data_IF_337683306583
#
_entry.id   IF_337683306583
#
_cell.length_a   1.000
_cell.length_b   1.000
_cell.length_c   1.000
_cell.angle_alpha   90.00
_cell.angle_beta   90.00
_cell.angle_gamma   90.00
#
_symmetry.space_group_name_H-M   'P 1'
#
loop_
_entity.id
_entity.type
_entity.pdbx_description
1 polymer ?
#
# COMPACT_ATOMS: atom_id res chain seq x y z
N UNK A 1 -22.56 20.04 8.58
CA UNK A 1 -22.76 18.67 7.27
C UNK A 1 -23.37 19.61 6.28
N UNK A 2 -24.56 20.83 6.35
CA UNK A 2 -24.80 21.24 5.47
C UNK A 2 -24.27 21.94 4.68
N UNK A 3 -23.08 22.75 5.05
CA UNK A 3 -22.02 23.80 4.88
C UNK A 3 -21.24 22.83 3.66
N UNK A 4 -20.58 21.71 4.59
CA UNK A 4 -19.81 20.81 3.89
C UNK A 4 -19.97 20.34 3.05
N UNK A 5 -21.25 20.10 2.66
CA UNK A 5 -22.04 19.05 1.33
C UNK A 5 -21.61 20.20 0.38
N UNK A 6 -22.47 21.38 0.51
CA UNK A 6 -22.13 22.89 0.10
C UNK A 6 -21.06 22.99 -1.08
N UNK A 7 -19.71 22.96 -0.01
CA UNK A 7 -18.46 22.96 -0.48
C UNK A 7 -17.94 21.79 -0.81
N UNK A 8 -18.22 21.27 -0.73
CA UNK A 8 -18.16 19.58 -1.48
C UNK A 8 -19.14 18.91 -2.80
N UNK A 9 -19.56 20.00 -2.88
CA UNK A 9 -20.78 19.88 -4.31
C UNK A 9 -19.78 20.99 -4.71
N UNK A 10 -19.77 22.30 -4.55
CA UNK A 10 -18.56 23.27 -5.43
C UNK A 10 -17.58 22.66 -5.57
N UNK A 11 -16.71 21.76 -5.25
CA UNK A 11 -15.61 21.17 -5.47
C UNK A 11 -15.98 20.38 -6.75
N UNK A 12 -16.74 19.63 -6.23
CA UNK A 12 -17.09 18.87 -7.44
C UNK A 12 -17.86 19.22 -8.80
N UNK A 13 -17.65 20.42 -8.99
CA UNK A 13 -18.84 21.48 -9.86
C UNK A 13 -18.35 22.35 -10.79
N UNK A 14 -17.33 22.79 -9.78
CA UNK A 14 -16.10 24.08 -10.37
C UNK A 14 -14.73 24.28 -9.38
N UNK A 15 -14.35 23.25 -9.71
CA UNK A 15 -13.11 23.00 -8.90
C UNK A 15 -12.09 24.22 -9.57
N UNK A 16 -11.34 24.88 -8.13
CA UNK A 16 -10.80 26.29 -8.25
C UNK A 16 -9.73 26.36 -9.42
N UNK A 17 -8.80 25.00 -9.29
CA UNK A 17 -7.81 24.14 -10.34
C UNK A 17 -6.77 25.51 -10.43
N UNK A 18 -6.14 25.84 -9.42
CA UNK A 18 -5.69 27.47 -9.28
C UNK A 18 -4.07 27.19 -9.85
N UNK A 19 -3.51 27.95 -10.50
CA UNK A 19 -1.92 27.86 -11.00
C UNK A 19 -0.64 27.74 -9.83
N UNK A 20 -1.00 28.32 -8.53
CA UNK A 20 -0.20 28.89 -7.58
C UNK A 20 0.13 27.62 -6.76
N UNK A 21 -0.74 26.91 -6.58
CA UNK A 21 -0.53 25.35 -5.57
C UNK A 21 0.80 24.62 -6.62
N UNK A 22 -0.16 24.85 -8.17
CA UNK A 22 1.59 23.54 -9.04
C UNK A 22 2.60 24.30 -9.00
N UNK A 23 2.89 25.37 -9.55
CA UNK A 23 3.68 26.37 -9.39
C UNK A 23 4.78 25.96 -7.99
N UNK A 24 4.30 26.14 -6.78
CA UNK A 24 5.19 25.90 -5.71
C UNK A 24 5.51 24.61 -5.50
N UNK A 25 4.48 23.87 -5.98
CA UNK A 25 4.82 21.64 -5.97
C UNK A 25 6.45 21.92 -6.75
N UNK A 26 6.14 22.19 -8.05
CA UNK A 26 7.45 22.01 -8.91
C UNK A 26 8.04 23.07 -8.37
N UNK A 27 8.29 24.10 -8.07
CA UNK A 27 9.30 24.92 -7.36
C UNK A 27 10.32 23.85 -5.88
N UNK A 28 9.06 23.36 -5.29
CA UNK A 28 9.67 22.51 -4.03
C UNK A 28 10.03 21.39 -4.91
N UNK A 29 9.76 20.52 -5.92
CA UNK A 29 10.06 18.96 -6.02
C UNK A 29 11.33 18.83 -6.02
N UNK A 30 12.07 19.50 -6.85
CA UNK A 30 13.63 18.70 -7.19
C UNK A 30 14.20 18.32 -5.40
N UNK A 31 14.17 19.72 -4.70
CA UNK A 31 14.61 19.67 -3.29
C UNK A 31 14.07 17.95 -2.28
N UNK A 32 12.83 17.75 -2.67
CA UNK A 32 12.15 16.68 -1.85
C UNK A 32 12.15 15.95 -2.48
N UNK A 33 12.76 15.94 -3.58
CA UNK A 33 13.41 14.64 -4.42
C UNK A 33 14.76 13.85 -4.32
N UNK A 34 15.50 15.20 -3.60
CA UNK A 34 17.11 15.07 -3.31
C UNK A 34 17.22 14.39 -2.21
N UNK A 35 16.52 15.32 -0.92
CA UNK A 35 16.36 14.83 -0.04
C UNK A 35 15.55 13.09 0.28
N UNK A 36 14.86 12.74 -0.03
CA UNK A 36 14.26 11.23 -0.37
C UNK A 36 15.35 10.38 -1.01
N UNK A 37 15.82 10.65 -2.03
CA UNK A 37 17.17 10.08 -2.45
C UNK A 37 18.44 9.97 -1.65
N UNK A 38 18.62 10.55 -0.63
CA UNK A 38 19.49 11.04 0.03
C UNK A 38 19.28 9.71 1.33
N UNK A 39 18.84 8.72 1.49
CA UNK A 39 18.72 7.69 1.96
C UNK A 39 18.58 6.40 1.28
N UNK A 40 18.45 5.51 1.76
CA UNK A 40 18.53 4.06 1.05
C UNK A 40 17.18 3.52 1.16
N UNK A 41 16.40 3.73 2.33
CA UNK A 41 14.95 4.05 2.43
C UNK A 41 13.93 4.90 1.39
N UNK A 42 14.36 5.87 1.31
CA UNK A 42 13.85 6.84 0.66
C UNK A 42 13.85 6.87 -1.15
N UNK A 43 15.01 6.19 -1.72
CA UNK A 43 15.62 6.01 -2.68
C UNK A 43 15.04 4.71 -3.06
N UNK A 44 14.47 4.03 -2.27
CA UNK A 44 13.42 2.80 -2.82
C UNK A 44 12.25 2.98 -2.88
N UNK A 45 11.69 3.64 -2.10
CA UNK A 45 10.24 4.43 -1.89
C UNK A 45 10.14 5.25 -3.72
N UNK A 46 10.88 6.00 -4.06
CA UNK A 46 11.36 6.37 -5.23
C UNK A 46 11.12 5.46 -6.37
N UNK A 47 12.18 4.24 -6.60
CA UNK A 47 12.57 3.64 -7.44
C UNK A 47 11.90 2.25 -7.46
N UNK A 48 11.31 1.89 -6.34
CA UNK A 48 10.69 0.36 -6.27
C UNK A 48 9.16 0.19 -6.30
N UNK A 49 8.49 1.60 -6.54
CA UNK A 49 7.31 1.54 -6.76
C UNK A 49 7.40 1.03 -8.16
N UNK A 50 7.18 1.54 -8.88
CA UNK A 50 7.31 1.28 -10.27
C UNK A 50 8.12 -0.40 -11.12
N UNK A 51 9.27 -0.67 -10.08
CA UNK A 51 9.78 -2.03 -10.13
C UNK A 51 8.56 -2.90 -9.76
N UNK A 52 8.24 -3.02 -8.37
CA UNK A 52 7.48 -3.89 -7.83
C UNK A 52 6.46 -4.22 -8.74
N UNK A 53 5.78 -2.60 -9.61
CA UNK A 53 4.38 -3.04 -9.92
C UNK A 53 4.74 -3.06 -11.31
N UNK A 54 6.17 -3.95 -11.87
CA UNK A 54 6.13 -4.74 -13.17
C UNK A 54 6.26 -3.20 -14.13
N UNK A 55 6.88 -2.18 -13.97
CA UNK A 55 7.51 -1.30 -14.91
C UNK A 55 5.99 -0.53 -15.01
N UNK A 56 4.95 -0.57 -14.23
CA UNK A 56 3.93 0.13 -14.29
C UNK A 56 4.48 1.54 -14.45
N UNK A 57 4.35 1.96 -15.05
CA UNK A 57 3.85 3.92 -14.97
C UNK A 57 3.06 5.05 -13.87
N UNK A 58 2.18 4.47 -13.69
CA UNK A 58 1.03 4.48 -12.82
C UNK A 58 1.69 4.85 -11.28
N UNK A 59 2.70 3.82 -11.24
CA UNK A 59 3.47 3.87 -10.01
C UNK A 59 5.00 4.44 -9.75
N UNK A 60 5.34 5.08 -10.65
CA UNK A 60 6.26 5.76 -10.71
C UNK A 60 6.54 6.92 -10.11
N UNK A 61 7.05 7.46 -9.64
CA UNK A 61 7.55 8.86 -8.82
C UNK A 61 8.12 9.49 -10.20
N UNK A 62 7.62 10.50 -10.43
CA UNK A 62 8.11 11.28 -12.27
C UNK A 62 9.31 11.86 -12.10
N UNK A 63 10.02 11.90 -12.92
CA UNK A 63 11.57 12.89 -12.67
C UNK A 63 11.18 14.30 -12.82
N UNK A 64 12.36 15.02 -12.20
CA UNK A 64 12.11 16.33 -12.04
C UNK A 64 11.20 17.13 -13.65
N UNK A 65 12.34 16.91 -14.53
CA UNK A 65 11.46 17.29 -16.01
C UNK A 65 10.38 16.88 -16.20
N UNK A 66 9.89 15.59 -15.96
CA UNK A 66 8.55 15.01 -16.10
C UNK A 66 7.66 16.02 -14.95
N UNK A 67 7.65 16.21 -13.93
CA UNK A 67 6.70 17.13 -13.05
C UNK A 67 6.66 18.78 -13.45
N UNK A 68 8.22 18.78 -13.74
CA UNK A 68 7.72 20.59 -14.02
C UNK A 68 7.60 20.97 -14.96
N UNK A 69 7.44 20.00 -16.41
CA UNK A 69 6.56 19.83 -17.74
C UNK A 69 5.06 19.48 -17.31
N UNK A 70 4.46 19.49 -16.29
CA UNK A 70 2.57 19.58 -15.90
C UNK A 70 2.73 20.93 -16.63
N UNK A 71 1.76 21.09 -17.11
CA UNK A 71 0.43 22.43 -17.05
C UNK A 71 -0.79 22.56 -16.61
N UNK A 72 -1.28 23.25 -15.85
CA UNK A 72 -2.55 23.30 -15.29
C UNK A 72 -3.87 23.37 -16.75
N UNK A 73 -3.61 23.67 -17.39
CA UNK A 73 -4.99 24.08 -18.71
C UNK A 73 -5.39 22.19 -19.07
N UNK A 74 -4.11 21.54 -19.23
CA UNK A 74 -4.43 20.02 -19.75
C UNK A 74 -4.81 19.52 -18.17
N UNK A 75 -4.47 19.37 -17.48
CA UNK A 75 -4.79 19.16 -15.58
C UNK A 75 -6.07 19.53 -15.31
N UNK A 76 -6.31 20.62 -15.93
CA UNK A 76 -8.09 21.13 -15.74
C UNK A 76 -9.13 20.61 -16.21
N UNK A 77 -8.58 20.02 -17.42
CA UNK A 77 -9.64 19.36 -18.35
C UNK A 77 -9.52 18.20 -18.20
N UNK A 78 -8.94 17.40 -17.44
CA UNK A 78 -8.74 15.70 -17.59
C UNK A 78 -9.86 15.98 -16.20
N UNK A 79 -9.82 16.40 -15.04
CA UNK A 79 -10.30 17.17 -13.75
C UNK A 79 -11.76 16.98 -13.83
N UNK A 80 -12.07 18.36 -14.61
CA UNK A 80 -13.03 18.17 -14.90
C UNK A 80 -13.92 17.32 -15.77
N UNK A 81 -13.52 16.70 -16.59
CA UNK A 81 -13.80 15.68 -17.49
C UNK A 81 -14.17 14.40 -16.85
N UNK A 82 -13.33 13.98 -15.81
CA UNK A 82 -13.64 12.78 -14.70
C UNK A 82 -14.61 13.37 -13.81
N UNK A 83 -15.15 14.70 -13.11
CA UNK A 83 -15.83 15.18 -12.02
C UNK A 83 -17.07 15.28 -12.53
N UNK A 84 -17.18 15.40 -14.19
CA UNK A 84 -18.85 15.69 -14.87
C UNK A 84 -19.09 14.15 -15.18
N UNK A 85 -19.03 13.10 -15.38
CA UNK A 85 -19.23 11.95 -15.35
C UNK A 85 -19.19 10.55 -14.48
N UNK A 86 -19.91 9.80 -13.94
CA UNK A 86 -20.47 8.57 -13.66
C UNK A 86 -20.94 8.49 -12.21
N UNK A 87 -20.67 7.63 -11.68
CA UNK A 87 -21.45 7.79 -10.13
C UNK A 87 -21.05 8.40 -9.12
N UNK A 88 -21.92 9.03 -8.19
CA UNK A 88 -21.26 9.36 -6.89
C UNK A 88 -21.61 9.04 -5.91
N UNK A 89 -21.07 8.36 -5.21
CA UNK A 89 -21.61 8.01 -3.57
C UNK A 89 -20.70 8.46 -2.50
N UNK A 90 -22.37 8.75 -1.70
CA UNK A 90 -21.80 9.77 -0.57
C UNK A 90 -22.14 8.97 0.78
N UNK A 91 -21.03 8.77 1.82
CA UNK A 91 -21.04 8.13 2.40
C UNK A 91 -20.89 8.78 3.94
N UNK A 92 -22.18 9.22 4.95
CA UNK A 92 -21.69 9.97 6.27
C UNK A 92 -21.84 9.13 7.27
N UNK A 93 -20.83 9.52 8.38
CA UNK A 93 -20.56 8.53 8.79
C UNK A 93 -20.44 9.43 10.98
N UNK A 94 -20.95 9.21 11.60
CA UNK A 94 -21.32 10.18 12.81
C UNK A 94 -22.48 10.13 13.51
N UNK A 95 -23.04 10.90 14.88
CA UNK A 95 -23.64 11.10 15.62
C UNK A 95 -24.52 12.45 14.53
N UNK A 96 -25.67 11.56 14.00
CA UNK A 96 -26.63 12.33 12.48
C UNK A 96 -27.73 11.77 12.40
N UNK A 97 -28.72 12.80 12.43
CA UNK A 97 -29.80 12.33 12.07
C UNK A 97 -30.23 11.86 10.69
N UNK A 98 -30.53 10.62 10.22
CA UNK A 98 -30.81 10.32 8.74
C UNK A 98 -31.35 11.21 7.55
N UNK A 99 -32.76 11.14 8.07
CA UNK A 99 -33.32 12.21 7.79
C UNK A 99 -32.94 13.35 7.08
N UNK A 100 -32.48 13.97 8.44
CA UNK A 100 -31.57 15.58 7.97
C UNK A 100 -30.55 15.33 6.96
N UNK A 101 -29.84 14.22 6.60
CA UNK A 101 -28.95 14.05 5.95
C UNK A 101 -29.61 13.55 4.92
N UNK A 102 -30.03 13.23 4.45
CA UNK A 102 -31.21 12.87 3.10
C UNK A 102 -31.41 13.99 2.46
N UNK A 103 -31.96 15.37 3.45
CA UNK A 103 -32.56 16.32 2.97
C UNK A 103 -31.54 17.46 2.43
N UNK A 104 -29.89 17.04 3.22
CA UNK A 104 -29.32 17.96 3.24
C UNK A 104 -28.25 17.43 2.08
N UNK A 105 -28.57 15.86 1.48
CA UNK A 105 -27.98 15.51 0.20
C UNK A 105 -28.84 16.07 -0.79
N UNK A 106 -30.24 15.14 -0.91
CA UNK A 106 -30.95 15.92 -1.55
C UNK A 106 -30.50 17.65 -2.32
N UNK A 107 -30.91 18.45 -1.58
CA UNK A 107 -30.50 19.75 -1.45
C UNK A 107 -29.23 20.36 -2.59
N UNK A 108 -28.32 19.62 -2.31
CA UNK A 108 -27.08 19.94 -2.62
C UNK A 108 -26.72 19.21 -4.04
N UNK A 109 -26.31 17.19 -3.47
CA UNK A 109 -25.55 16.70 -4.94
C UNK A 109 -26.89 15.94 -5.48
N UNK A 110 -27.54 15.53 -4.81
CA UNK A 110 -29.09 15.60 -5.61
C UNK A 110 -29.77 16.43 -6.30
N UNK A 111 -29.90 17.94 -5.76
CA UNK A 111 -30.29 19.20 -7.21
C UNK A 111 -29.55 19.00 -8.54
N UNK A 112 -28.38 18.31 -8.49
CA UNK A 112 -27.27 18.78 -9.56
C UNK A 112 -27.73 17.69 -10.70
N UNK A 113 -27.28 18.33 -12.09
CA UNK A 113 -28.23 17.64 -13.26
C UNK A 113 -27.64 16.33 -13.24
N UNK A 114 -28.02 15.36 -14.16
CA UNK A 114 -27.85 13.64 -14.41
C UNK A 114 -26.60 13.99 -15.11
N UNK A 115 -26.25 12.54 -14.05
CA UNK A 115 -24.39 12.53 -14.99
C UNK A 115 -24.54 11.88 -15.89
N UNK A 116 -23.49 12.09 -16.57
CA UNK A 116 -23.14 11.07 -17.78
C UNK A 116 -22.54 9.58 -17.13
N UNK A 117 -22.59 8.65 -17.76
CA UNK A 117 -21.80 7.40 -17.95
C UNK A 117 -20.87 7.19 -17.70
N UNK A 118 -20.02 6.26 -16.48
CA UNK A 118 -18.57 6.58 -16.23
C UNK A 118 -17.69 6.18 -17.85
N UNK A 119 -16.90 6.34 -17.72
CA UNK A 119 -15.70 6.41 -19.46
C UNK A 119 -15.48 5.03 -18.52
N UNK A 120 -15.79 4.58 -20.05
CA UNK A 120 -14.81 2.66 -20.15
C UNK A 120 -13.39 2.70 -19.64
N UNK A 121 -12.69 2.08 -18.98
CA UNK A 121 -11.11 1.99 -18.52
C UNK A 121 -10.59 2.27 -19.83
N UNK A 122 -9.70 2.14 -20.01
CA UNK A 122 -8.56 1.64 -21.12
C UNK A 122 -8.09 0.48 -21.41
N UNK A 123 -8.38 -0.27 -22.09
CA UNK A 123 -8.16 -2.11 -22.02
C UNK A 123 -6.91 -2.15 -21.33
N UNK A 124 -6.52 -3.20 -20.54
CA UNK A 124 -5.29 -3.55 -19.77
C UNK A 124 -5.24 -2.62 -18.59
N UNK A 125 -5.71 -1.45 -18.55
CA UNK A 125 -6.31 -0.75 -17.14
C UNK A 125 -5.71 -0.98 -15.44
N UNK A 126 -6.64 -2.22 -15.48
CA UNK A 126 -6.43 -3.46 -14.59
C UNK A 126 -5.62 -3.91 -14.56
N UNK A 127 -4.57 -4.12 -15.28
CA UNK A 127 -3.65 -4.76 -15.20
C UNK A 127 -2.40 -4.62 -14.59
N UNK A 128 -2.09 -5.61 -13.40
CA UNK A 128 -0.56 -5.54 -13.13
C UNK A 128 0.15 -6.44 -12.70
N UNK A 129 0.97 -6.38 -12.59
CA UNK A 129 2.15 -7.71 -12.63
C UNK A 129 3.53 -7.33 -11.68
N UNK A 130 3.46 -8.10 -10.90
CA UNK A 130 4.91 -7.85 -9.92
C UNK A 130 5.89 -8.73 -10.77
N UNK A 131 7.00 -8.26 -10.56
CA UNK A 131 8.26 -8.31 -10.98
C UNK A 131 8.74 -9.48 -11.46
N UNK A 132 9.68 -10.04 -12.53
CA UNK A 132 10.14 -11.67 -12.48
C UNK A 132 11.22 -11.76 -11.18
N UNK A 133 11.18 -13.12 -10.14
CA UNK A 133 12.53 -13.22 -9.21
C UNK A 133 13.72 -12.89 -10.14
N UNK A 134 14.54 -12.76 -9.07
CA UNK A 134 15.98 -12.69 -9.08
C UNK A 134 16.66 -13.34 -8.73
N UNK A 135 17.87 -14.28 -9.86
CA UNK A 135 18.60 -14.72 -9.11
C UNK A 135 19.98 -13.79 -8.36
N UNK A 136 20.50 -12.90 -8.90
CA UNK A 136 21.14 -11.70 -8.03
C UNK A 136 20.38 -10.50 -7.93
N UNK A 137 20.46 -9.78 -6.60
CA UNK A 137 19.42 -8.45 -6.56
C UNK A 137 19.23 -7.61 -7.42
N UNK A 138 18.59 -6.60 -7.66
CA UNK A 138 18.18 -5.80 -8.16
C UNK A 138 19.52 -4.47 -7.39
N UNK A 139 20.08 -3.79 -8.24
CA UNK A 139 20.93 -2.94 -7.89
C UNK A 139 20.75 -1.93 -8.05
N UNK A 140 19.72 -0.66 -7.15
CA UNK A 140 19.37 0.78 -6.90
C UNK A 140 20.65 1.50 -6.03
N UNK A 141 20.48 3.14 -6.60
CA UNK A 141 21.59 3.34 -5.49
C UNK A 141 21.00 4.67 -4.59
N UNK A 142 21.05 5.37 -3.79
CA UNK A 142 21.19 6.65 -3.10
C UNK A 142 22.32 7.40 -2.98
N UNK A 143 22.48 8.91 -2.88
CA UNK A 143 22.96 9.76 -3.15
C UNK A 143 23.67 9.87 -1.62
N UNK A 144 23.02 9.13 -0.69
CA UNK A 144 23.62 9.41 1.07
C UNK A 144 25.12 8.73 1.26
N UNK A 145 25.41 8.60 3.01
CA UNK A 145 26.31 7.34 3.42
C UNK A 145 26.74 6.58 2.61
N UNK A 146 28.01 6.12 2.49
CA UNK A 146 28.33 5.16 2.09
C UNK A 146 28.25 3.32 2.90
N UNK A 147 27.93 3.60 4.49
CA UNK A 147 28.05 3.05 5.20
C UNK A 147 26.29 2.50 5.06
N UNK A 148 25.57 2.88 4.63
CA UNK A 148 24.13 2.65 4.67
C UNK A 148 23.75 2.27 3.25
N UNK A 149 23.32 0.84 3.56
CA UNK A 149 22.16 0.08 2.62
C UNK A 149 21.35 -0.32 2.67
N UNK A 150 19.90 -0.90 2.07
CA UNK A 150 18.81 -1.16 2.08
C UNK A 150 19.01 -2.75 1.36
N UNK A 151 18.52 -3.24 2.04
CA UNK A 151 17.77 -5.12 1.80
C UNK A 151 16.66 -5.04 1.51
N UNK A 152 16.13 -5.92 0.14
CA UNK A 152 14.82 -6.06 -0.17
C UNK A 152 14.67 -7.07 -0.75
N UNK A 153 13.48 -7.76 0.06
CA UNK A 153 12.73 -9.50 -0.40
C UNK A 153 11.49 -8.79 -0.43
N UNK A 154 11.18 -9.82 -1.63
CA UNK A 154 9.69 -9.38 -1.77
C UNK A 154 9.06 -11.16 -2.53
N UNK A 155 7.91 -11.39 -2.50
CA UNK A 155 7.35 -12.17 -2.65
C UNK A 155 5.74 -12.08 -3.22
N UNK A 156 5.58 -12.62 -4.44
CA UNK A 156 4.05 -11.96 -4.95
C UNK A 156 2.71 -12.93 -4.23
N UNK A 157 2.18 -12.31 -4.07
CA UNK A 157 0.31 -12.96 -3.59
C UNK A 157 -0.60 -12.56 -4.12
N UNK A 158 -1.61 -12.30 -3.69
CA UNK A 158 -3.02 -12.34 -4.51
C UNK A 158 -3.38 -10.73 -4.13
N UNK A 159 -4.87 -10.14 -4.45
CA UNK A 159 -5.29 -9.22 -4.74
C UNK A 159 -5.91 -9.47 -3.15
N UNK A 160 -7.10 -8.46 -2.74
CA UNK A 160 -7.81 -8.57 -0.95
C UNK A 160 -9.55 -8.13 -2.15
N UNK A 161 -9.72 -8.44 -3.66
CA UNK A 161 -10.67 -7.69 -4.53
C UNK A 161 -12.16 -9.14 -4.07
N UNK A 162 -11.79 -10.56 -4.49
CA UNK A 162 -12.56 -11.33 -4.16
C UNK A 162 -12.16 -12.17 -2.86
N UNK A 163 -11.18 -12.01 -2.04
CA UNK A 163 -11.43 -12.85 -1.20
C UNK A 163 -10.00 -11.56 0.34
N UNK A 164 -11.10 -11.42 1.12
CA UNK A 164 -10.44 -10.29 1.75
C UNK A 164 -9.95 -11.12 2.99
N UNK A 165 -10.68 -12.77 3.24
CA UNK A 165 -9.98 -13.56 4.03
C UNK A 165 -8.50 -13.58 4.25
N UNK A 166 -8.34 -14.14 3.00
CA UNK A 166 -6.63 -14.35 2.41
C UNK A 166 -5.37 -13.45 2.64
N UNK A 167 -6.51 -12.28 2.36
CA UNK A 167 -5.73 -11.12 2.53
C UNK A 167 -5.52 -10.66 3.52
N UNK A 168 -6.06 -10.99 5.07
CA UNK A 168 -5.72 -10.85 6.81
C UNK A 168 -5.06 -12.18 7.24
N UNK A 169 -5.28 -12.53 6.68
CA UNK A 169 -4.44 -14.07 7.15
C UNK A 169 -2.67 -13.68 6.42
N UNK A 170 -2.36 -13.25 5.14
CA UNK A 170 -1.27 -12.63 4.48
C UNK A 170 -0.78 -11.20 5.54
N UNK A 171 -1.63 -10.45 6.23
CA UNK A 171 -1.37 -9.48 6.74
C UNK A 171 -1.02 -10.21 8.35
N UNK A 172 -1.52 -11.00 9.17
CA UNK A 172 -1.21 -12.01 9.84
C UNK A 172 0.16 -13.04 10.13
N UNK A 173 0.45 -13.19 8.65
CA UNK A 173 2.11 -13.66 8.56
C UNK A 173 2.92 -13.05 8.32
N UNK A 174 2.59 -11.87 7.73
CA UNK A 174 3.73 -10.78 7.65
C UNK A 174 3.99 -9.75 9.30
N UNK A 175 2.51 -10.01 10.43
CA UNK A 175 3.06 -10.01 11.66
C UNK A 175 4.04 -10.95 12.31
N UNK A 176 3.86 -12.11 12.00
CA UNK A 176 4.62 -13.33 12.39
C UNK A 176 5.95 -13.14 11.74
N UNK A 177 6.52 -12.75 10.75
CA UNK A 177 7.40 -12.53 10.04
C UNK A 177 8.65 -11.07 10.48
N UNK A 178 7.63 -10.55 10.67
CA UNK A 178 8.07 -9.03 11.41
C UNK A 178 8.63 -9.61 13.06
N UNK A 179 8.00 -10.30 13.82
CA UNK A 179 8.46 -10.86 15.15
C UNK A 179 9.64 -11.58 14.95
N UNK A 180 9.73 -12.78 13.89
CA UNK A 180 11.21 -13.31 13.84
C UNK A 180 12.31 -12.61 13.18
N UNK A 181 11.42 -11.79 12.58
CA UNK A 181 13.14 -10.83 11.99
C UNK A 181 13.44 -10.06 12.84
N UNK A 182 12.47 -9.06 14.02
CA UNK A 182 13.41 -9.26 15.17
C UNK A 182 14.15 -9.80 16.26
N UNK A 183 13.38 -11.05 16.29
CA UNK A 183 14.59 -11.73 17.12
C UNK A 183 15.43 -12.65 16.54
N UNK A 184 15.79 -12.60 15.24
CA UNK A 184 16.56 -12.95 14.23
C UNK A 184 17.74 -12.20 14.02
N UNK A 185 17.55 -11.21 13.46
CA UNK A 185 18.13 -9.89 12.32
C UNK A 185 18.84 -8.96 13.50
N UNK A 186 18.03 -8.46 14.36
CA UNK A 186 17.83 -7.35 15.02
C UNK A 186 18.60 -7.78 16.53
N UNK A 187 17.90 -8.60 17.28
CA UNK A 187 18.18 -9.08 18.69
C UNK A 187 19.48 -10.01 18.61
N UNK A 188 20.02 -11.38 17.66
CA UNK A 188 20.68 -12.46 17.68
C UNK A 188 21.86 -11.85 16.90
N UNK A 189 21.71 -11.74 15.94
CA UNK A 189 22.86 -11.05 14.88
C UNK A 189 23.35 -9.87 14.47
N UNK A 190 21.96 -8.91 15.21
CA UNK A 190 22.92 -7.61 15.22
C UNK A 190 22.98 -6.74 13.52
N UNK A 191 21.94 -7.31 12.79
CA UNK A 191 22.23 -7.23 11.24
C UNK A 191 21.54 -5.81 10.90
N UNK A 192 20.41 -5.68 11.65
CA UNK A 192 20.00 -4.68 11.38
C UNK A 192 19.17 -3.90 12.60
N UNK A 193 19.04 -2.91 12.74
CA UNK A 193 18.46 -1.95 13.46
C UNK A 193 16.89 -2.47 13.86
N UNK A 194 15.80 -2.11 12.41
CA UNK A 194 14.45 -1.84 12.45
C UNK A 194 13.97 -2.66 10.86
N UNK A 195 14.38 -3.91 11.24
CA UNK A 195 13.87 -4.68 10.04
C UNK A 195 12.16 -4.48 9.73
N UNK A 196 11.81 -4.50 8.53
CA UNK A 196 10.46 -4.12 8.75
C UNK A 196 9.58 -5.57 7.52
N UNK A 197 8.77 -5.94 8.06
CA UNK A 197 7.70 -6.81 7.44
C UNK A 197 6.74 -6.53 7.06
N UNK A 198 6.01 -6.74 5.74
CA UNK A 198 4.87 -5.85 5.38
C UNK A 198 4.34 -6.91 4.25
N UNK A 199 2.09 -6.72 4.41
CA UNK A 199 1.64 -7.46 3.22
C UNK A 199 0.79 -5.99 2.35
N UNK A 200 0.81 -6.18 0.87
CA UNK A 200 0.51 -5.39 0.49
C UNK A 200 -0.56 -6.13 -0.68
N UNK A 201 -2.19 -5.95 -0.17
CA UNK A 201 -2.59 -6.96 -1.29
C UNK A 201 -3.65 -5.68 -2.41
N UNK A 202 -3.90 -5.62 -3.16
CA UNK A 202 -4.65 -4.55 -4.17
C UNK A 202 -6.00 -4.97 -3.94
N UNK A 203 -7.06 -3.97 -4.15
CA UNK A 203 -8.01 -3.80 -3.81
C UNK A 203 -8.37 -3.10 -5.52
N UNK A 204 -7.79 -2.82 -6.38
CA UNK A 204 -7.85 -2.36 -7.80
C UNK A 204 -7.34 -3.19 -8.45
N UNK A 205 -6.58 -3.86 -8.61
CA UNK A 205 -5.14 -4.83 -9.39
C UNK A 205 -5.96 -5.97 -9.24
N UNK A 206 -6.67 -6.53 -10.12
CA UNK A 206 -7.11 -8.26 -9.77
C UNK A 206 -5.52 -9.04 -9.81
N UNK A 207 -5.40 -9.86 -9.26
CA UNK A 207 -4.08 -11.04 -8.97
C UNK A 207 -3.09 -10.08 -8.15
N UNK A 208 -2.73 -9.28 -8.01
CA UNK A 208 -1.94 -8.06 -7.81
C UNK A 208 -1.69 -8.01 -5.86
N UNK A 209 -0.63 -8.27 -5.59
CA UNK A 209 -0.57 -8.25 -4.58
C UNK A 209 1.41 -8.46 -4.12
N UNK A 210 1.75 -8.21 -2.97
CA UNK A 210 3.11 -8.83 -2.56
C UNK A 210 3.12 -8.99 -0.94
N UNK A 211 4.23 -9.77 -0.75
CA UNK A 211 4.87 -9.67 0.65
C UNK A 211 6.57 -8.82 0.69
N UNK A 212 6.71 -8.20 1.80
CA UNK A 212 7.97 -7.17 2.13
C UNK A 212 8.55 -7.80 2.90
N UNK A 213 10.12 -7.84 2.82
CA UNK A 213 10.65 -7.65 3.43
C UNK A 213 11.71 -6.83 3.36
N UNK A 214 12.40 -5.35 3.99
CA UNK A 214 13.09 -4.39 3.68
C UNK A 214 14.12 -4.46 5.09
N UNK A 215 14.92 -4.09 5.33
CA UNK A 215 16.17 -4.11 6.79
C UNK A 215 16.96 -2.90 6.00
N UNK A 216 17.00 -1.87 7.07
CA UNK A 216 18.50 -1.36 6.37
C UNK A 216 19.88 -1.57 7.40
N UNK A 217 20.87 -1.80 6.10
CA UNK A 217 21.81 -2.49 7.21
C UNK A 217 23.68 -1.83 6.61
N UNK A 218 24.55 -2.33 7.07
CA UNK A 218 25.76 -1.76 6.32
C UNK A 218 25.81 -2.43 5.02
N UNK A 219 26.35 -2.03 3.60
CA UNK A 219 26.70 -2.88 2.55
C UNK A 219 27.56 -4.28 2.57
N UNK A 220 28.45 -4.75 2.90
CA UNK A 220 28.90 -5.75 3.59
C UNK A 220 28.15 -6.82 4.06
N UNK A 221 26.75 -6.41 5.09
CA UNK A 221 26.22 -7.13 5.71
C UNK A 221 24.90 -7.34 4.62
N UNK A 222 24.90 -7.01 3.50
CA UNK A 222 23.35 -7.46 2.59
C UNK A 222 23.67 -9.20 2.73
N UNK A 223 24.82 -9.62 1.75
CA UNK A 223 24.85 -11.33 2.05
C UNK A 223 23.92 -12.08 3.21
N UNK A 224 24.39 -11.62 4.20
CA UNK A 224 24.13 -11.80 5.66
C UNK A 224 22.62 -11.91 5.28
N UNK A 225 22.01 -10.55 5.31
CA UNK A 225 20.68 -10.08 5.38
C UNK A 225 19.71 -11.05 4.80
N UNK A 226 20.34 -10.88 3.26
CA UNK A 226 19.39 -12.12 2.36
C UNK A 226 19.34 -13.61 2.93
N UNK A 227 20.15 -14.06 3.43
CA UNK A 227 20.27 -15.44 4.20
C UNK A 227 19.83 -15.61 5.22
N UNK A 228 19.84 -14.58 5.92
CA UNK A 228 18.59 -15.08 6.91
C UNK A 228 17.26 -14.99 6.97
N UNK A 229 16.41 -13.23 6.03
CA UNK A 229 15.58 -13.74 5.41
C UNK A 229 14.89 -14.49 4.47
N UNK A 230 15.83 -15.71 3.97
CA UNK A 230 15.71 -16.78 3.53
C UNK A 230 15.43 -18.05 4.46
N UNK A 231 16.22 -18.16 5.80
CA UNK A 231 16.54 -18.94 6.36
C UNK A 231 14.98 -18.96 7.52
N UNK A 232 14.42 -17.62 7.88
CA UNK A 232 13.19 -17.77 8.39
C UNK A 232 11.91 -17.70 7.68
N UNK A 233 11.75 -17.81 6.23
CA UNK A 233 11.08 -18.41 5.47
C UNK A 233 10.86 -19.47 5.04
N UNK A 234 12.20 -19.90 5.23
CA UNK A 234 12.12 -21.81 4.95
C UNK A 234 11.39 -22.29 6.14
N UNK A 235 11.95 -21.72 7.32
CA UNK A 235 11.35 -22.38 8.75
C UNK A 235 9.74 -22.06 8.28
N UNK A 236 9.47 -20.77 8.25
CA UNK A 236 7.92 -20.75 8.07
C UNK A 236 6.77 -21.44 7.00
N UNK A 237 7.82 -22.31 6.37
CA UNK A 237 7.09 -22.89 5.07
C UNK A 237 7.41 -24.30 6.10
N UNK A 238 8.40 -24.59 6.61
CA UNK A 238 8.63 -25.80 7.04
C UNK A 238 8.04 -26.33 8.22
N UNK A 239 8.11 -25.42 8.93
CA UNK A 239 7.57 -25.90 10.72
C UNK A 239 6.10 -24.81 10.67
N UNK A 240 5.56 -25.84 11.95
CA UNK A 240 4.17 -24.78 12.18
C UNK A 240 4.74 -23.85 13.11
N UNK A 241 4.19 -22.77 13.51
CA UNK A 241 4.16 -21.64 14.22
C UNK A 241 4.01 -22.33 15.62
N UNK A 242 4.37 -22.34 16.74
CA UNK A 242 3.30 -22.40 17.90
C UNK A 242 2.44 -21.38 18.03
N UNK A 243 1.13 -21.73 19.17
CA UNK A 243 0.46 -20.82 19.55
C UNK A 243 0.58 -19.57 20.16
N UNK A 244 1.35 -19.38 21.16
CA UNK A 244 2.45 -18.59 21.76
C UNK A 244 2.66 -17.18 20.66
N UNK A 245 3.01 -17.60 19.64
CA UNK A 245 4.14 -16.95 18.52
C UNK A 245 2.68 -16.16 17.70
N UNK A 246 1.50 -17.08 17.05
CA UNK A 246 0.28 -17.01 16.53
C UNK A 246 0.09 -15.80 17.21
N UNK A 247 -0.21 -15.92 18.82
CA UNK A 247 -1.51 -14.70 19.81
C UNK A 247 -0.08 -13.71 19.75
N UNK A 248 1.00 -13.62 19.69
CA UNK A 248 2.36 -12.61 19.97
C UNK A 248 1.65 -11.99 18.50
N UNK A 249 1.43 -12.19 17.46
CA UNK A 249 1.03 -11.79 15.85
C UNK A 249 -0.22 -11.41 16.57
N UNK A 250 -1.40 -12.37 16.54
CA UNK A 250 -2.85 -11.62 16.48
C UNK A 250 -3.51 -11.13 17.21
N UNK A 251 -3.04 -11.18 18.99
CA UNK A 251 -3.15 -10.05 19.54
C UNK A 251 -3.42 -8.62 19.61
N UNK A 252 -1.98 -8.18 19.13
CA UNK A 252 -2.09 -6.60 18.56
C UNK A 252 -2.88 -6.28 17.72
N UNK A 253 -3.07 -7.39 16.64
CA UNK A 253 -3.80 -6.85 15.46
C UNK A 253 -5.45 -6.88 15.98
N UNK A 254 -5.68 -7.79 16.74
CA UNK A 254 -7.23 -7.42 17.16
C UNK A 254 -7.29 -6.50 17.75
N UNK A 255 -6.26 -6.09 19.03
CA UNK A 255 -6.82 -4.88 19.70
C UNK A 255 -6.62 -3.14 18.55
N UNK A 256 -5.74 -3.23 17.76
CA UNK A 256 -6.00 -2.54 16.85
C UNK A 256 -6.85 -2.38 16.07
N UNK A 257 -8.17 -3.33 15.14
CA UNK A 257 -9.07 -3.41 14.55
C UNK A 257 -10.27 -3.04 15.84
N UNK A 258 -10.03 -3.24 16.90
CA UNK A 258 -10.95 -3.38 17.85
C UNK A 258 -11.26 -1.27 18.30
N UNK A 259 -9.96 -0.94 18.67
CA UNK A 259 -9.86 -0.02 18.47
C UNK A 259 -10.00 1.29 17.37
N UNK A 260 -10.01 0.76 15.96
CA UNK A 260 -10.29 1.39 14.85
C UNK A 260 -11.61 1.51 14.51
N UNK A 261 -12.64 0.14 15.04
CA UNK A 261 -13.71 0.21 15.27
C UNK A 261 -14.61 1.05 16.06
N UNK A 262 -13.86 2.02 16.81
CA UNK A 262 -14.01 2.97 17.54
C UNK A 262 -14.36 4.39 17.15
N UNK A 263 -13.80 4.40 15.71
CA UNK A 263 -13.65 5.74 15.38
C UNK A 263 -14.26 5.72 14.20
N UNK A 264 -14.87 6.84 13.81
CA UNK A 264 -15.61 7.32 12.10
C UNK A 264 -14.79 7.07 11.46
N UNK A 265 -13.56 7.35 11.38
CA UNK A 265 -12.84 7.00 9.89
C UNK A 265 -12.63 5.81 9.97
N UNK A 266 -12.74 5.19 10.60
CA UNK A 266 -12.61 3.38 10.39
C UNK A 266 -13.97 3.17 9.15
N UNK A 267 -15.14 3.92 10.00
CA UNK A 267 -16.39 3.20 9.36
C UNK A 267 -16.69 3.90 7.67
N UNK A 268 -15.87 5.37 7.77
CA UNK A 268 -15.75 6.15 6.37
C UNK A 268 -14.88 5.21 5.49
N UNK A 269 -13.85 4.67 6.12
CA UNK A 269 -13.18 3.61 5.15
C UNK A 269 -13.83 2.60 4.75
N UNK A 270 -14.90 1.96 5.54
CA UNK A 270 -15.09 0.42 5.48
C UNK A 270 -16.08 0.79 4.72
N UNK A 271 -17.12 2.29 4.54
CA UNK A 271 -18.38 2.11 4.20
C UNK A 271 -17.98 3.19 2.55
N UNK A 272 -17.08 3.28 2.23
CA UNK A 272 -17.03 4.12 0.99
C UNK A 272 -16.99 3.68 -0.07
N UNK A 273 -17.16 2.10 -0.09
CA UNK A 273 -17.50 1.33 -1.34
C UNK A 273 -19.24 0.51 -1.20
N UNK A 274 -19.78 0.88 -0.11
CA UNK A 274 -20.74 -0.14 -0.24
C UNK A 274 -22.10 -0.34 -0.95
N UNK A 275 -22.21 0.95 -1.91
CA UNK A 275 -23.08 0.79 -2.86
C UNK A 275 -22.47 0.11 -3.80
N UNK A 276 -21.10 0.66 -4.25
CA UNK A 276 -21.08 -0.50 -5.52
C UNK A 276 -20.29 -1.85 -5.40
N UNK A 277 -19.91 -2.31 -4.26
CA UNK A 277 -19.24 -3.53 -3.57
C UNK A 277 -20.17 -4.09 -2.05
N UNK A 278 -21.46 -4.18 -2.43
CA UNK A 278 -22.26 -4.49 -1.12
C UNK A 278 -21.62 -6.04 -0.36
N UNK A 279 -20.87 -6.86 -1.05
CA UNK A 279 -20.27 -7.86 -0.34
C UNK A 279 -18.99 -7.52 0.36
N UNK A 280 -18.82 -6.18 0.39
CA UNK A 280 -17.74 -5.22 1.31
C UNK A 280 -18.15 -5.61 3.02
N UNK A 281 -19.72 -4.73 2.99
CA UNK A 281 -19.81 -5.17 4.42
C UNK A 281 -20.11 -6.33 5.03
N UNK A 282 -20.41 -7.49 4.25
CA UNK A 282 -20.23 -8.90 5.09
C UNK A 282 -18.74 -9.17 5.49
N UNK A 283 -17.69 -8.66 4.67
CA UNK A 283 -16.66 -9.02 4.91
C UNK A 283 -16.03 -7.95 6.07
N UNK A 284 -16.21 -6.98 6.63
CA UNK A 284 -16.49 -5.78 7.69
C UNK A 284 -16.81 -6.23 8.56
N UNK A 285 -18.35 -6.80 8.68
CA UNK A 285 -19.04 -7.47 10.30
C UNK A 285 -18.33 -8.75 10.32
N UNK A 286 -17.55 -9.36 9.58
CA UNK A 286 -16.75 -10.17 9.94
C UNK A 286 -15.47 -10.62 10.22
N UNK A 287 -14.40 -9.18 10.24
CA UNK A 287 -13.23 -8.84 10.21
C UNK A 287 -12.45 -9.46 11.75
N UNK A 288 -13.26 -9.23 12.72
CA UNK A 288 -12.48 -9.85 13.61
C UNK A 288 -12.73 -11.43 14.08
N UNK A 289 -14.18 -11.84 13.39
CA UNK A 289 -14.25 -13.73 13.28
C UNK A 289 -12.99 -14.48 12.99
N UNK A 290 -12.85 -13.65 11.44
CA UNK A 290 -11.86 -14.22 10.30
C UNK A 290 -10.18 -14.09 11.33
N UNK A 291 -10.02 -13.10 12.11
CA UNK A 291 -8.71 -12.96 12.44
C UNK A 291 -8.89 -13.95 13.77
N UNK A 292 -9.56 -13.95 14.30
CA UNK A 292 -9.41 -15.03 15.65
C UNK A 292 -9.78 -16.13 14.97
N UNK A 293 -10.28 -16.76 14.29
CA UNK A 293 -10.24 -18.08 13.52
C UNK A 293 -9.09 -18.39 12.75
N UNK A 294 -7.69 -17.83 12.74
CA UNK A 294 -6.87 -18.07 11.73
C UNK A 294 -6.29 -18.82 12.28
N UNK A 295 -5.30 -20.26 11.85
CA UNK A 295 -4.20 -20.66 12.28
C UNK A 295 -3.03 -21.17 12.22
N UNK A 296 -2.53 -21.83 12.63
CA UNK A 296 -1.40 -22.06 12.57
C UNK A 296 -0.93 -22.41 11.34
N UNK A 297 -1.81 -23.51 10.99
CA UNK A 297 -1.76 -24.34 9.82
C UNK A 297 -1.73 -23.71 8.60
N UNK A 298 -3.04 -22.42 8.89
CA UNK A 298 -2.93 -21.46 7.68
C UNK A 298 -2.40 -20.57 7.64
N UNK A 299 -1.49 -20.26 8.30
CA UNK A 299 -0.26 -19.36 8.21
C UNK A 299 1.28 -20.12 8.02
N UNK A 300 0.75 -21.39 7.87
CA UNK A 300 2.08 -22.66 7.54
C UNK A 300 1.64 -22.58 6.11
N UNK A 301 0.36 -23.24 5.51
CA UNK A 301 0.11 -23.18 3.78
C UNK A 301 0.47 -21.90 3.22
N UNK A 302 -0.09 -20.65 3.64
CA UNK A 302 0.28 -19.46 3.20
C UNK A 302 1.49 -19.28 2.50
N UNK A 303 2.51 -19.34 3.71
CA UNK A 303 4.53 -19.63 3.95
C UNK A 303 4.49 -20.45 2.69
N UNK A 304 4.10 -21.33 2.74
CA UNK A 304 4.43 -22.68 1.61
C UNK A 304 3.73 -22.32 0.11
N UNK A 305 2.50 -21.52 0.09
CA UNK A 305 2.45 -21.29 -1.56
C UNK A 305 3.23 -19.96 -1.53
N UNK A 306 3.27 -18.61 -0.82
CA UNK A 306 3.63 -17.13 -1.14
C UNK A 306 5.57 -17.12 -1.18
N UNK A 307 5.99 -17.83 0.24
CA UNK A 307 7.30 -17.47 0.05
C UNK A 307 8.37 -18.46 0.03
N UNK A 308 8.38 -18.48 -1.43
CA UNK A 308 8.72 -19.57 -2.46
C UNK A 308 10.16 -19.32 -2.72
N UNK A 309 11.43 -19.33 -2.67
CA UNK A 309 13.42 -18.93 -2.97
C UNK A 309 12.85 -18.71 -4.82
N UNK A 310 12.13 -19.38 -5.53
CA UNK A 310 12.24 -19.34 -6.73
C UNK A 310 11.30 -18.38 -7.18
N UNK A 311 10.52 -17.39 -6.26
CA UNK A 311 9.70 -16.61 -6.31
C UNK A 311 9.65 -15.14 -6.27
N UNK A 312 10.52 -15.13 -5.19
CA UNK A 312 11.41 -13.96 -4.40
C UNK A 312 12.47 -12.73 -5.32
N UNK A 313 11.50 -11.63 -5.44
CA UNK A 313 12.50 -10.59 -5.91
C UNK A 313 13.48 -9.95 -5.08
N UNK A 314 14.52 -9.64 -5.50
CA UNK A 314 15.23 -9.37 -4.51
C UNK A 314 15.92 -7.68 -4.86
N UNK A 315 16.58 -6.62 -3.76
CA UNK A 315 16.79 -5.78 -3.96
C UNK A 315 17.91 -4.92 -2.99
N UNK A 316 19.24 -4.66 -3.35
CA UNK A 316 19.66 -3.59 -2.37
C UNK A 316 20.13 -2.24 -3.05
N UNK A 317 19.64 -1.59 -1.86
CA UNK A 317 20.12 -0.17 -2.32
C UNK A 317 21.50 0.34 -1.53
N UNK A 318 22.41 0.62 -2.05
CA UNK A 318 23.39 1.16 -1.72
C UNK A 318 24.15 2.42 -2.24
N UNK A 319 25.05 2.84 -1.47
CA UNK A 319 25.39 4.56 -1.89
C UNK A 319 26.27 4.68 -3.67
N UNK A 320 25.95 5.26 -4.02
CA UNK A 320 26.38 5.88 -6.07
C UNK A 320 27.62 5.98 -5.52
N UNK A 321 28.28 6.04 -4.29
CA UNK A 321 29.41 6.36 -4.44
C UNK A 321 30.54 4.48 -4.24
N UNK A 322 29.30 3.86 -4.01
CA UNK A 322 30.42 1.93 -4.18
C UNK A 322 29.63 1.71 -5.50
N UNK A 323 29.14 2.31 -6.46
CA UNK A 323 28.72 1.61 -7.48
C UNK A 323 29.47 1.83 -8.65
N UNK A 324 30.52 2.86 -8.24
CA UNK A 324 31.86 2.79 -9.47
C UNK A 324 32.87 1.60 -9.40
#
# INVERSE_FOLDING_TARGET
LALELQVLTAFLTDPGLRPAPLQRAQTAYPQTLEQLTATPGGAFAVKGGAILAGGDKRAATPTVEEFQSVRIEPLREQIKTALASGPVEITVVGDVDVDAVIAAVGSTFGALPARGAAPTPPAGSAERRFPAPTATPVRLTHTGQAEQALGVVAWPTTDQIGDRTTSRQLSLLSAVLQLRLNEDIREKQGLAYSPNAGSSTSDVFPGYGYMVVAAETAPESLPKLFTAVDAIAADLRDNPIGEDELNRARRPALERLRRSMADNGYWLTQLSEAQSDPASLDQTRNNIAVLEAVTAADLQRLAQHYLKPDTAWRAEVVSDKLAQ
#
